data_IF_202996313329
#
_entry.id   IF_202996313329
#
_cell.length_a   1.000
_cell.length_b   1.000
_cell.length_c   1.000
_cell.angle_alpha   90.00
_cell.angle_beta   90.00
_cell.angle_gamma   90.00
#
_symmetry.space_group_name_H-M   'P 1'
#
loop_
_entity.id
_entity.type
_entity.pdbx_description
1 polymer ?
#
# COMPACT_ATOMS: atom_id res chain seq x y z
N UNK A 1 -11.71 -17.19 -22.06
CA UNK A 1 -10.61 -17.15 -21.21
C UNK A 1 -9.57 -15.55 -21.45
N UNK A 2 -9.98 -14.72 -21.51
CA UNK A 2 -9.30 -13.51 -22.10
C UNK A 2 -8.17 -13.34 -21.45
N UNK A 3 -6.80 -13.26 -21.47
CA UNK A 3 -6.19 -12.92 -20.54
C UNK A 3 -6.27 -11.00 -20.53
N UNK A 4 -6.41 -10.78 -19.37
CA UNK A 4 -6.05 -8.91 -19.45
C UNK A 4 -4.80 -9.03 -18.99
N UNK A 5 -4.24 -8.26 -20.42
CA UNK A 5 -2.92 -7.26 -20.85
C UNK A 5 -2.70 -6.28 -19.59
N UNK A 6 -2.37 -6.40 -18.59
CA UNK A 6 -2.18 -5.85 -17.09
C UNK A 6 -1.13 -4.72 -17.53
N UNK A 7 -1.33 -3.45 -18.04
CA UNK A 7 -0.38 -2.47 -18.38
C UNK A 7 0.35 -2.59 -17.13
N UNK A 8 1.54 -2.64 -17.25
CA UNK A 8 2.60 -2.63 -16.08
C UNK A 8 2.40 -0.65 -16.13
N UNK A 9 1.48 -0.35 -15.28
CA UNK A 9 1.43 1.55 -14.21
C UNK A 9 3.14 1.47 -13.76
N UNK A 10 4.21 1.89 -14.98
CA UNK A 10 5.13 2.14 -14.27
C UNK A 10 5.24 3.35 -13.18
N UNK A 11 4.34 3.31 -11.87
CA UNK A 11 4.45 4.71 -10.79
C UNK A 11 5.64 5.00 -10.66
N UNK A 12 6.28 6.19 -11.06
CA UNK A 12 7.86 6.68 -10.89
C UNK A 12 7.74 6.87 -9.30
N UNK A 13 8.26 6.42 -8.76
CA UNK A 13 8.07 6.11 -6.99
C UNK A 13 7.97 7.31 -6.69
N UNK A 14 7.23 7.95 -5.23
CA UNK A 14 7.46 8.71 -4.27
C UNK A 14 8.39 7.35 -3.78
N UNK A 15 9.19 8.48 -2.60
CA UNK A 15 9.70 7.61 -1.87
C UNK A 15 9.34 7.85 -0.45
N UNK A 16 9.46 7.06 0.40
CA UNK A 16 8.76 7.03 1.52
C UNK A 16 9.71 6.32 2.79
N UNK A 17 10.64 7.49 3.85
CA UNK A 17 11.15 6.97 5.03
C UNK A 17 10.42 6.64 6.23
N UNK A 18 10.35 5.02 6.43
CA UNK A 18 9.69 4.67 7.56
C UNK A 18 10.79 4.58 8.58
N UNK A 19 10.59 5.32 10.44
CA UNK A 19 11.47 4.60 11.11
C UNK A 19 11.16 3.75 11.79
N UNK A 20 11.95 2.52 12.45
CA UNK A 20 11.51 1.39 13.01
C UNK A 20 12.19 1.48 14.22
N UNK A 21 11.71 0.78 15.26
CA UNK A 21 12.39 0.35 16.42
C UNK A 21 13.22 -0.65 16.20
N UNK A 22 13.81 -0.65 17.52
CA UNK A 22 14.80 -1.44 17.19
C UNK A 22 14.20 -3.17 17.71
N UNK A 23 13.35 -3.13 18.41
CA UNK A 23 12.66 -4.73 17.91
C UNK A 23 12.57 -4.61 16.04
N UNK A 24 11.69 -3.84 15.35
CA UNK A 24 11.42 -3.93 14.12
C UNK A 24 12.84 -3.88 13.31
N UNK A 25 13.82 -3.84 13.59
CA UNK A 25 15.09 -3.74 12.97
C UNK A 25 15.78 -5.58 12.92
N UNK A 26 15.68 -6.29 14.26
CA UNK A 26 15.80 -6.97 14.58
C UNK A 26 15.18 -8.07 13.49
N UNK A 27 13.29 -8.16 13.78
CA UNK A 27 12.35 -9.13 12.93
C UNK A 27 12.92 -8.76 11.53
N UNK A 28 12.93 -7.59 10.89
CA UNK A 28 12.99 -7.22 9.53
C UNK A 28 14.68 -7.88 9.07
N UNK A 29 15.68 -7.98 9.87
CA UNK A 29 17.20 -8.93 9.51
C UNK A 29 16.76 -9.77 9.69
N UNK A 30 16.06 -10.81 10.56
CA UNK A 30 15.66 -11.87 10.38
C UNK A 30 14.67 -12.40 9.27
N UNK A 31 13.56 -11.51 8.74
CA UNK A 31 13.25 -11.58 7.68
C UNK A 31 14.38 -11.67 6.27
N UNK A 32 15.00 -11.09 6.13
CA UNK A 32 16.08 -10.89 5.15
C UNK A 32 17.02 -12.22 4.92
N UNK A 33 17.38 -12.26 6.25
CA UNK A 33 18.41 -13.75 6.06
C UNK A 33 17.68 -15.14 5.57
N UNK A 34 16.35 -15.18 6.25
CA UNK A 34 15.48 -16.21 5.92
C UNK A 34 14.95 -16.10 4.50
N UNK A 35 14.65 -15.19 3.45
CA UNK A 35 14.33 -15.08 2.66
C UNK A 35 15.30 -15.13 1.46
N UNK A 36 16.50 -14.29 1.96
CA UNK A 36 17.45 -13.78 0.36
C UNK A 36 17.04 -12.45 0.22
N UNK A 37 16.21 -11.78 0.99
CA UNK A 37 15.54 -10.82 0.10
C UNK A 37 16.23 -9.02 0.90
N UNK A 38 16.37 -8.26 -0.03
CA UNK A 38 16.35 -6.51 0.59
C UNK A 38 15.44 -5.85 1.85
N UNK A 39 15.52 -5.26 2.32
CA UNK A 39 14.46 -5.02 3.27
C UNK A 39 12.75 -4.38 2.22
N UNK A 40 13.09 -3.53 1.24
CA UNK A 40 12.26 -3.08 0.13
C UNK A 40 11.54 -3.95 -0.43
N UNK A 41 12.12 -5.16 -0.65
CA UNK A 41 11.36 -6.23 -0.96
C UNK A 41 10.64 -7.19 0.09
N UNK A 42 11.07 -7.33 1.34
CA UNK A 42 10.33 -7.97 2.35
C UNK A 42 9.49 -7.17 2.80
N UNK A 43 9.63 -5.30 3.02
CA UNK A 43 8.43 -4.38 3.04
C UNK A 43 7.37 -4.22 2.18
N UNK A 44 7.37 -4.84 0.56
CA UNK A 44 7.04 -4.84 -0.75
C UNK A 44 6.24 -6.06 0.00
N UNK A 45 6.82 -6.75 0.20
CA UNK A 45 5.99 -8.19 0.31
C UNK A 45 4.90 -8.10 1.74
N UNK A 46 5.68 -7.97 2.63
CA UNK A 46 4.70 -7.80 3.92
C UNK A 46 3.70 -6.87 3.77
N UNK A 47 3.49 -5.71 3.01
CA UNK A 47 2.58 -4.76 2.65
C UNK A 47 1.48 -5.58 1.64
N UNK A 48 1.84 -6.34 0.24
CA UNK A 48 0.96 -7.12 -0.24
C UNK A 48 0.33 -8.31 0.74
N UNK A 49 0.93 -9.22 1.72
CA UNK A 49 0.33 -10.20 2.17
C UNK A 49 -0.49 -9.79 3.56
N UNK A 50 -0.29 -8.68 4.17
CA UNK A 50 -1.38 -8.06 4.62
C UNK A 50 -2.46 -7.80 4.03
N UNK A 51 -3.93 -8.81 4.23
CA UNK A 51 -4.65 -8.94 3.65
C UNK A 51 -5.97 -7.58 3.30
N UNK A 52 -4.95 -7.21 2.40
CA UNK A 52 -5.22 -5.85 1.91
C UNK A 52 -5.89 -5.99 0.90
N UNK A 53 -7.35 -6.17 0.15
CA UNK A 53 -7.67 -6.12 -0.93
C UNK A 53 -7.43 -5.29 -2.07
N UNK A 54 -5.69 -5.31 -2.58
CA UNK A 54 -5.07 -4.71 -3.75
C UNK A 54 -6.51 -3.71 -4.29
N UNK A 55 -7.10 -4.55 -5.21
CA UNK A 55 -7.99 -4.04 -5.58
C UNK A 55 -8.94 -2.57 -5.08
N UNK A 56 -9.35 -2.52 -3.44
CA UNK A 56 -9.94 -1.71 -2.95
C UNK A 56 -8.61 -0.42 -2.55
N UNK A 57 -7.42 -0.82 -2.52
CA UNK A 57 -6.59 0.15 -2.38
C UNK A 57 -6.39 1.16 -3.22
N UNK A 58 -5.85 0.35 -4.47
CA UNK A 58 -5.90 1.07 -5.89
C UNK A 58 -7.38 1.51 -5.95
N UNK A 59 -8.54 1.25 -5.55
CA UNK A 59 -9.70 2.32 -5.84
C UNK A 59 -9.42 3.38 -4.80
N UNK A 60 -9.51 3.17 -3.69
CA UNK A 60 -9.51 4.25 -2.86
C UNK A 60 -8.09 5.43 -2.97
N UNK A 61 -7.06 5.10 -3.65
CA UNK A 61 -5.88 5.67 -3.81
C UNK A 61 -6.71 7.09 -5.15
N UNK A 62 -7.28 6.00 -6.13
CA UNK A 62 -7.31 6.89 -7.70
C UNK A 62 -8.92 7.86 -7.15
N UNK A 63 -9.62 7.80 -6.35
CA UNK A 63 -10.57 8.51 -5.79
C UNK A 63 -10.15 9.18 -5.06
N UNK A 64 -9.11 9.31 -4.05
CA UNK A 64 -8.33 10.28 -3.52
C UNK A 64 -7.87 11.39 -4.59
N UNK A 65 -6.96 10.70 -5.20
CA UNK A 65 -6.32 11.25 -6.24
C UNK A 65 -7.56 12.22 -7.61
N UNK A 66 -8.27 11.54 -7.65
CA UNK A 66 -10.04 12.40 -8.62
C UNK A 66 -10.18 13.60 -7.60
N UNK A 67 -10.25 13.78 -6.56
CA UNK A 67 -10.82 14.34 -5.68
C UNK A 67 -9.88 15.78 -5.37
N UNK A 68 -8.68 15.41 -5.08
CA UNK A 68 -8.06 16.12 -4.87
C UNK A 68 -7.69 16.87 -6.19
N UNK A 69 -7.76 16.77 -7.23
CA UNK A 69 -7.34 17.58 -8.93
C UNK A 69 -8.82 18.29 -9.01
N UNK A 70 -9.80 17.72 -8.07
CA UNK A 70 -11.03 18.65 -8.20
C UNK A 70 -10.68 19.60 -6.81
N UNK A 71 -9.65 19.67 -5.93
CA UNK A 71 -10.20 20.63 -4.69
C UNK A 71 -10.99 20.04 -3.55
N UNK A 72 -11.57 18.95 -4.13
CA UNK A 72 -13.17 18.31 -3.31
C UNK A 72 -12.46 17.48 -1.78
N UNK A 73 -12.47 18.93 -0.76
CA UNK A 73 -11.73 18.03 0.59
C UNK A 73 -12.47 17.51 1.14
N UNK A 74 -13.79 17.39 0.70
CA UNK A 74 -14.95 16.36 1.06
C UNK A 74 -15.13 15.02 0.62
N UNK A 75 -15.24 14.76 -0.22
CA UNK A 75 -14.58 13.81 -1.08
C UNK A 75 -13.58 12.67 -0.82
N UNK A 76 -12.31 13.87 -0.63
CA UNK A 76 -11.01 13.24 0.18
C UNK A 76 -11.10 12.53 1.51
N UNK A 77 -12.08 13.37 2.18
CA UNK A 77 -12.49 12.61 3.85
C UNK A 77 -13.07 11.55 3.65
N UNK A 78 -14.10 11.15 2.57
CA UNK A 78 -15.42 10.13 2.24
C UNK A 78 -14.27 9.00 2.08
N UNK A 79 -13.50 9.09 1.25
CA UNK A 79 -12.70 8.06 1.15
C UNK A 79 -11.67 7.36 2.17
N UNK A 80 -11.05 8.63 2.69
CA UNK A 80 -10.12 8.45 3.93
C UNK A 80 -11.02 7.60 4.97
N UNK A 81 -12.14 7.84 5.20
CA UNK A 81 -13.18 7.19 5.66
C UNK A 81 -13.69 5.97 6.05
N UNK A 82 -13.48 5.44 4.31
CA UNK A 82 -14.11 4.28 4.27
C UNK A 82 -12.76 3.50 4.53
N UNK A 83 -11.51 3.57 3.71
CA UNK A 83 -10.34 3.13 4.00
C UNK A 83 -10.50 2.45 5.70
N UNK A 84 -10.66 3.40 6.53
CA UNK A 84 -11.11 3.31 7.90
C UNK A 84 -11.54 2.58 8.57
N UNK A 85 -12.85 2.57 7.97
CA UNK A 85 -14.16 1.59 8.16
C UNK A 85 -13.73 0.37 7.94
N UNK A 86 -13.22 -0.55 6.89
CA UNK A 86 -12.68 -2.05 6.39
C UNK A 86 -11.36 -1.74 6.93
N UNK A 87 -10.56 -1.22 7.55
CA UNK A 87 -9.60 -1.48 8.35
C UNK A 87 -10.19 -2.14 9.96
N UNK A 88 -11.01 -1.58 10.12
CA UNK A 88 -11.95 -1.56 11.88
C UNK A 88 -12.98 -3.16 11.57
N UNK A 89 -13.06 -3.11 10.61
CA UNK A 89 -14.60 -4.45 10.63
C UNK A 89 -14.20 -5.97 10.61
N UNK A 90 -12.19 -6.04 10.34
CA UNK A 90 -12.16 -6.95 10.25
C UNK A 90 -11.15 -7.68 12.08
#
# INVERSE_FOLDING_TARGET
MKYMNRKKVLIMGNIFSIRLTDEDKVHLQQRMDETGKNATEVFKSAIYFTKIDADLVDEIISNIGYYASEKDLEGIKEEVHRYVLYRTQK
#
